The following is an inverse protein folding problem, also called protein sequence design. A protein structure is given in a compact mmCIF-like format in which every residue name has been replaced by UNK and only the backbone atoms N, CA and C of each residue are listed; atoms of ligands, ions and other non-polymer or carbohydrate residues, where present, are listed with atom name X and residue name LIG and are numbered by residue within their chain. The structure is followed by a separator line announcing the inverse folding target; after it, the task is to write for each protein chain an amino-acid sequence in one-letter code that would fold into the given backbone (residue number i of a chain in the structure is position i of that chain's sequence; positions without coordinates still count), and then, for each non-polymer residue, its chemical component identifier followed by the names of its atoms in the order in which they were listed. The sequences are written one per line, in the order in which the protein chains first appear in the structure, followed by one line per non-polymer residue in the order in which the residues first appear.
data_IF_418024592056
#
_entry.id   IF_418024592056
#
_cell.length_a   1.000
_cell.length_b   1.000
_cell.length_c   1.000
_cell.angle_alpha   90.00
_cell.angle_beta   90.00
_cell.angle_gamma   90.00
#
_symmetry.space_group_name_H-M   'P 1'
#
loop_
_entity.id
_entity.type
_entity.pdbx_description
1 polymer ?
#
# COMPACT_ATOMS: atom_id res chain seq x y z
N UNK A 1 -37.03 12.84 35.59
CA UNK A 1 -35.57 13.12 36.25
C UNK A 1 -35.02 11.34 36.84
N UNK A 2 -34.56 11.57 35.95
CA UNK A 2 -33.60 10.04 36.50
C UNK A 2 -32.32 9.79 36.10
N UNK A 3 -31.16 10.38 36.63
CA UNK A 3 -30.01 10.26 36.24
C UNK A 3 -29.00 8.53 36.68
N UNK A 4 -29.07 8.03 35.40
CA UNK A 4 -28.29 6.86 35.66
C UNK A 4 -26.78 7.10 35.79
N UNK A 5 -26.48 6.43 36.55
CA UNK A 5 -24.94 6.63 36.85
C UNK A 5 -23.90 5.64 35.75
N UNK A 6 -22.85 6.11 35.49
CA UNK A 6 -21.58 5.08 34.34
C UNK A 6 -20.73 4.46 35.45
N UNK A 7 -20.91 3.20 35.10
CA UNK A 7 -19.79 2.60 35.17
C UNK A 7 -18.78 1.73 34.64
N UNK A 8 -18.09 2.02 33.88
CA UNK A 8 -16.57 1.11 33.62
C UNK A 8 -16.42 -0.03 33.84
N UNK A 9 -16.50 -0.82 33.06
CA UNK A 9 -15.72 -2.57 33.03
C UNK A 9 -14.57 -2.94 31.87
N UNK A 10 -13.30 -2.70 32.16
CA UNK A 10 -12.49 -2.59 31.74
C UNK A 10 -12.21 -3.89 30.36
N UNK A 11 -11.87 -3.79 29.39
CA UNK A 11 -11.70 -5.00 28.22
C UNK A 11 -11.33 -6.23 28.94
N UNK A 12 -12.19 -7.19 29.11
CA UNK A 12 -12.15 -8.34 29.40
C UNK A 12 -10.90 -9.16 27.89
N UNK A 13 -9.56 -9.35 28.29
CA UNK A 13 -9.04 -10.10 27.18
C UNK A 13 -9.44 -11.19 26.57
N UNK A 14 -9.63 -11.11 25.11
CA UNK A 14 -10.03 -12.30 24.56
C UNK A 14 -9.17 -13.80 24.03
N UNK A 15 -9.82 -14.26 24.64
CA UNK A 15 -9.07 -15.84 24.86
C UNK A 15 -8.56 -16.68 23.32
N UNK A 16 -9.55 -15.85 21.74
CA UNK A 16 -8.90 -15.90 20.61
C UNK A 16 -7.64 -15.86 20.19
N UNK A 17 -7.15 -14.99 21.24
CA UNK A 17 -4.96 -14.46 21.61
C UNK A 17 -4.78 -16.05 21.52
N UNK A 18 -5.15 -16.91 21.81
CA UNK A 18 -4.17 -18.18 22.37
C UNK A 18 -4.60 -19.46 21.61
N UNK A 19 -5.29 -19.28 20.82
CA UNK A 19 -5.07 -20.37 19.27
C UNK A 19 -4.38 -20.33 18.34
N UNK A 20 -4.14 -18.54 17.77
CA UNK A 20 -3.51 -18.33 16.39
C UNK A 20 -2.39 -18.14 17.00
N UNK A 21 -1.27 -18.57 17.85
CA UNK A 21 -0.37 -19.02 17.68
C UNK A 21 0.45 -20.62 18.07
N UNK A 22 -0.81 -21.79 17.92
CA UNK A 22 -0.23 -22.69 17.91
C UNK A 22 -0.27 -23.81 16.75
N UNK A 23 -1.01 -22.94 15.67
CA UNK A 23 -0.41 -23.88 14.02
C UNK A 23 0.91 -23.27 14.01
N UNK A 24 1.76 -23.28 14.19
CA UNK A 24 3.01 -23.72 13.61
C UNK A 24 3.82 -22.56 12.17
N UNK A 25 3.95 -21.28 12.82
CA UNK A 25 4.42 -20.40 11.66
C UNK A 25 5.11 -19.16 12.56
N UNK A 26 6.61 -18.93 12.67
CA UNK A 26 7.16 -18.19 13.54
C UNK A 26 6.84 -16.62 12.89
N UNK A 27 6.14 -15.52 13.74
CA UNK A 27 6.58 -14.22 13.29
C UNK A 27 7.76 -13.93 12.21
N UNK A 28 7.97 -14.11 11.20
CA UNK A 28 8.37 -13.43 10.56
C UNK A 28 8.40 -12.31 10.81
N UNK A 29 9.43 -11.22 10.99
CA UNK A 29 8.89 -10.02 12.15
C UNK A 29 8.55 -9.29 10.65
N UNK A 30 7.21 -9.20 10.79
CA UNK A 30 6.41 -8.30 9.99
C UNK A 30 6.59 -7.11 9.59
N UNK A 31 8.41 -6.97 8.80
CA UNK A 31 8.45 -5.53 8.47
C UNK A 31 7.46 -4.74 8.39
N UNK A 32 6.65 -4.19 8.86
CA UNK A 32 5.80 -2.40 8.69
C UNK A 32 6.73 -1.92 8.30
N UNK A 33 6.67 -2.29 6.57
CA UNK A 33 6.93 -1.37 5.34
C UNK A 33 5.25 -0.83 5.58
N UNK A 34 4.89 0.30 6.30
CA UNK A 34 4.32 0.84 6.78
C UNK A 34 3.66 1.50 4.94
N UNK A 35 2.94 0.39 4.99
CA UNK A 35 2.35 0.88 3.23
C UNK A 35 2.05 2.62 3.81
N UNK A 36 2.75 3.54 3.55
CA UNK A 36 2.49 4.87 3.88
C UNK A 36 1.00 4.87 2.94
N UNK A 37 -0.07 5.11 3.65
CA UNK A 37 -1.08 5.40 2.97
C UNK A 37 -1.71 6.40 2.75
N UNK A 38 -0.44 7.76 2.58
CA UNK A 38 -0.37 9.11 2.01
C UNK A 38 -0.77 9.27 1.11
N UNK A 39 -2.37 10.35 1.14
CA UNK A 39 -3.04 10.51 -0.19
C UNK A 39 -1.92 10.81 -1.33
N UNK A 40 -2.29 10.53 -2.77
CA UNK A 40 -1.59 10.15 -3.86
C UNK A 40 -1.60 11.68 -4.37
N UNK A 41 -2.55 12.40 -4.41
CA UNK A 41 -2.52 14.10 -4.67
C UNK A 41 -1.83 14.74 -4.00
N UNK A 42 -0.94 14.48 -4.32
CA UNK A 42 0.62 16.02 -4.03
C UNK A 42 0.65 16.60 -4.98
N UNK A 43 1.09 16.52 -6.32
CA UNK A 43 1.39 17.08 -7.74
C UNK A 43 1.34 16.16 -8.73
N UNK A 44 0.81 17.05 -9.65
CA UNK A 44 0.66 16.55 -11.04
C UNK A 44 1.48 16.85 -12.27
N UNK A 45 1.74 16.07 -13.33
CA UNK A 45 3.21 16.76 -14.04
C UNK A 45 2.38 16.76 -15.47
N UNK A 46 2.45 16.98 -16.16
CA UNK A 46 2.12 17.03 -17.91
C UNK A 46 3.19 16.78 -18.86
N UNK A 47 3.61 15.93 -19.08
CA UNK A 47 4.37 15.18 -20.10
C UNK A 47 4.15 15.79 -21.66
N UNK A 48 4.47 16.85 -22.60
CA UNK A 48 4.51 16.29 -24.08
C UNK A 48 5.20 15.39 -24.81
N UNK A 49 4.86 14.37 -25.14
CA UNK A 49 5.08 13.20 -25.88
C UNK A 49 5.36 13.21 -27.19
N UNK A 50 5.92 12.55 -27.61
CA UNK A 50 6.31 12.40 -29.50
C UNK A 50 5.12 10.84 -29.35
N UNK A 51 4.69 10.51 -30.76
CA UNK A 51 3.71 9.51 -30.79
C UNK A 51 4.69 8.34 -31.07
N UNK A 52 5.89 8.68 -31.19
CA UNK A 52 6.37 6.76 -30.83
C UNK A 52 6.63 6.66 -29.70
N UNK A 53 7.14 7.66 -28.51
CA UNK A 53 7.18 7.19 -27.06
C UNK A 53 5.93 6.57 -26.74
N UNK A 54 4.79 7.66 -27.06
CA UNK A 54 3.49 6.84 -26.52
C UNK A 54 2.84 5.56 -27.10
N UNK A 55 3.44 5.37 -28.13
CA UNK A 55 3.00 4.05 -28.22
C UNK A 55 4.11 2.78 -27.86
N UNK A 56 5.15 3.47 -27.52
CA UNK A 56 5.88 2.62 -26.73
C UNK A 56 5.07 2.23 -25.30
N UNK A 57 4.82 3.25 -24.75
CA UNK A 57 4.40 3.31 -23.24
C UNK A 57 3.03 2.31 -23.36
N UNK A 58 2.15 2.64 -24.36
CA UNK A 58 1.14 1.77 -24.90
C UNK A 58 1.61 0.04 -25.03
N UNK A 59 2.00 -0.14 -25.39
CA UNK A 59 2.55 -1.61 -26.11
C UNK A 59 3.11 -1.85 -24.08
N UNK A 60 4.51 -1.57 -23.37
CA UNK A 60 4.40 -1.89 -22.51
C UNK A 60 3.44 -2.20 -21.60
N UNK A 61 2.44 -1.20 -21.18
CA UNK A 61 1.31 -1.22 -20.57
C UNK A 61 0.35 -2.28 -20.77
N UNK A 62 0.36 -2.98 -21.88
CA UNK A 62 -0.48 -3.76 -22.54
C UNK A 62 0.76 -5.00 -22.28
N UNK A 63 1.87 -5.06 -22.66
CA UNK A 63 2.47 -6.62 -22.15
C UNK A 63 2.47 -6.86 -20.15
N UNK A 64 2.31 -5.82 -19.61
CA UNK A 64 2.39 -5.58 -18.06
C UNK A 64 0.86 -6.22 -17.65
N UNK A 65 -0.06 -6.16 -18.22
CA UNK A 65 -1.79 -6.07 -17.92
C UNK A 65 -2.03 -4.65 -16.92
N UNK A 66 -1.28 -3.29 -16.97
CA UNK A 66 -1.60 -2.63 -16.24
C UNK A 66 -1.63 -1.02 -16.95
N UNK A 67 -2.61 -0.36 -15.92
CA UNK A 67 -2.77 0.89 -16.92
C UNK A 67 -1.70 1.47 -17.07
N UNK A 68 -1.29 2.51 -17.91
CA UNK A 68 -0.72 3.51 -18.40
C UNK A 68 0.03 4.03 -17.46
N UNK A 69 -0.78 4.83 -15.83
CA UNK A 69 -0.24 5.33 -15.33
C UNK A 69 0.35 4.71 -13.99
N UNK A 70 0.07 2.76 -13.58
CA UNK A 70 0.50 1.98 -13.04
C UNK A 70 1.97 2.17 -13.71
N UNK A 71 2.48 1.56 -15.03
CA UNK A 71 3.55 1.47 -15.68
C UNK A 71 4.48 2.56 -15.14
N UNK A 72 3.95 3.64 -15.43
CA UNK A 72 4.88 5.03 -15.37
C UNK A 72 5.69 5.12 -14.01
N UNK A 73 4.32 4.80 -12.64
CA UNK A 73 4.83 4.74 -11.31
C UNK A 73 6.22 3.40 -11.52
N UNK A 74 5.51 2.56 -11.88
CA UNK A 74 6.64 1.30 -11.69
C UNK A 74 7.73 1.68 -12.21
N UNK A 75 7.78 2.08 -13.05
CA UNK A 75 9.22 2.69 -14.16
C UNK A 75 10.37 3.28 -13.19
N UNK A 76 9.43 4.39 -12.63
CA UNK A 76 10.22 5.59 -11.93
C UNK A 76 10.57 4.80 -10.68
N UNK A 77 9.27 4.07 -9.64
CA UNK A 77 10.16 2.98 -8.46
C UNK A 77 11.34 2.08 -8.89
N UNK A 78 11.37 2.17 -10.01
CA UNK A 78 12.19 0.85 -10.21
C UNK A 78 13.52 1.35 -10.51
N UNK A 79 13.22 2.86 -11.25
CA UNK A 79 14.81 3.67 -11.67
C UNK A 79 15.39 3.88 -9.93
N UNK A 80 14.51 4.71 -9.60
CA UNK A 80 14.72 4.94 -8.13
C UNK A 80 15.39 4.15 -7.02
N UNK A 81 14.85 2.98 -7.44
CA UNK A 81 15.78 1.53 -6.61
C UNK A 81 17.29 1.07 -7.30
N UNK A 82 17.33 1.55 -8.21
CA UNK A 82 18.50 1.22 -9.24
C UNK A 82 19.76 2.24 -8.65
N UNK A 83 18.88 3.42 -8.79
CA UNK A 83 20.14 4.39 -8.30
C UNK A 83 19.32 4.69 -6.92
N UNK A 84 19.03 4.14 -5.94
CA UNK A 84 19.43 4.05 -5.03
C UNK A 84 18.99 5.12 -3.60
N UNK A 85 17.71 5.73 -4.53
CA UNK A 85 17.63 7.05 -4.39
C UNK A 85 15.89 6.76 -3.06
#
# INVERSE_FOLDING_TARGET
MIKKREKEKSPVKDESSFIDSADGGQPEPVSEAKRRREPRKYKSITLPMNQAEYEQLEALAAELDRSMLSTIRHAISKLAKEEQL
#
